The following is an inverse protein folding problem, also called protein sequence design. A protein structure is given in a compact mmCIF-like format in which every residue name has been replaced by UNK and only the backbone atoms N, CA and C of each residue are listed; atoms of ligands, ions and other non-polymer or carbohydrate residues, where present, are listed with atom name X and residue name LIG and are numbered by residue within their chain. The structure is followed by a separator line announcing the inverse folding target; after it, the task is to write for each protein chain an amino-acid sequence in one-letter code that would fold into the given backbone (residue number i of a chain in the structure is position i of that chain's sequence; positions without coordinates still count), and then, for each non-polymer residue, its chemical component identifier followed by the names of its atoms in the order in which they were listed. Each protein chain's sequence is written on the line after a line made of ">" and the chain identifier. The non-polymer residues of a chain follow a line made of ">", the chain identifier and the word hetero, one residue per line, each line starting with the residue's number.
data_IF_513454120505
#
_entry.id   IF_513454120505
#
_cell.length_a   1.000
_cell.length_b   1.000
_cell.length_c   1.000
_cell.angle_alpha   90.00
_cell.angle_beta   90.00
_cell.angle_gamma   90.00
#
_symmetry.space_group_name_H-M   'P 1'
#
loop_
_entity.id
_entity.type
_entity.pdbx_description
1 polymer ?
#
# COMPACT_ATOMS: atom_id res chain seq x y z
N UNK A 1 -36.85 6.29 -104.92
CA UNK A 1 -35.10 5.93 -104.58
C UNK A 1 -35.01 4.93 -103.52
N UNK A 2 -34.89 3.59 -104.52
CA UNK A 2 -33.56 3.05 -104.77
C UNK A 2 -32.90 2.42 -103.64
N UNK A 3 -32.69 1.26 -103.12
CA UNK A 3 -31.78 0.29 -103.78
C UNK A 3 -30.41 -0.26 -102.22
N UNK A 4 -30.37 -1.24 -101.92
CA UNK A 4 -30.66 -2.50 -102.31
C UNK A 4 -30.42 -3.25 -101.04
N UNK A 5 -30.77 -4.72 -100.63
CA UNK A 5 -30.34 -5.60 -100.31
C UNK A 5 -29.41 -6.96 -101.12
N UNK A 6 -28.26 -7.75 -100.62
CA UNK A 6 -28.51 -8.91 -99.61
C UNK A 6 -27.81 -9.43 -98.71
N UNK A 7 -28.31 -10.29 -98.50
CA UNK A 7 -27.67 -11.37 -97.33
C UNK A 7 -26.45 -11.93 -97.17
N UNK A 8 -25.77 -12.38 -96.25
CA UNK A 8 -25.34 -13.51 -96.02
C UNK A 8 -25.12 -13.76 -94.37
N UNK A 9 -25.25 -15.12 -94.16
CA UNK A 9 -24.72 -16.16 -93.22
C UNK A 9 -23.48 -16.53 -92.39
N UNK A 10 -23.10 -16.74 -91.02
CA UNK A 10 -22.00 -18.06 -90.72
C UNK A 10 -20.71 -16.85 -90.06
N UNK A 11 -20.70 -17.15 -89.10
CA UNK A 11 -19.29 -18.00 -88.27
C UNK A 11 -19.96 -18.32 -86.86
N UNK A 12 -20.38 -18.94 -86.07
CA UNK A 12 -20.56 -19.40 -84.95
C UNK A 12 -18.94 -19.95 -84.23
N UNK A 13 -19.01 -19.28 -83.00
CA UNK A 13 -17.93 -19.85 -82.25
C UNK A 13 -18.00 -20.52 -80.90
N UNK A 14 -17.58 -21.38 -80.88
CA UNK A 14 -18.06 -22.01 -79.60
C UNK A 14 -17.13 -21.55 -78.31
N UNK A 15 -17.84 -21.06 -77.36
CA UNK A 15 -17.37 -20.87 -76.05
C UNK A 15 -17.18 -22.58 -75.30
N UNK A 16 -15.89 -22.79 -75.23
CA UNK A 16 -15.40 -24.12 -74.60
C UNK A 16 -15.71 -23.77 -73.32
N UNK A 17 -16.70 -24.80 -72.37
CA UNK A 17 -16.96 -24.92 -71.30
C UNK A 17 -16.00 -25.28 -70.46
N UNK A 18 -15.37 -24.49 -69.45
CA UNK A 18 -14.50 -24.20 -68.50
C UNK A 18 -15.13 -26.07 -67.59
N UNK A 19 -14.19 -26.53 -67.43
CA UNK A 19 -14.76 -28.22 -66.73
C UNK A 19 -15.75 -27.55 -65.79
N UNK A 20 -16.20 -28.18 -65.00
CA UNK A 20 -16.56 -27.85 -63.35
C UNK A 20 -15.60 -28.80 -62.67
N UNK A 21 -14.31 -29.56 -62.56
CA UNK A 21 -13.42 -30.02 -62.15
C UNK A 21 -12.47 -28.93 -61.48
N UNK A 22 -12.35 -27.76 -63.15
CA UNK A 22 -11.37 -26.34 -62.74
C UNK A 22 -12.00 -25.81 -61.54
N UNK A 23 -13.20 -25.49 -61.34
CA UNK A 23 -13.75 -24.42 -61.19
C UNK A 23 -13.84 -25.22 -59.23
N UNK A 24 -13.59 -26.74 -59.55
CA UNK A 24 -13.36 -27.15 -58.01
C UNK A 24 -12.13 -27.25 -57.36
N UNK A 25 -11.45 -27.64 -58.39
CA UNK A 25 -10.38 -27.46 -58.05
C UNK A 25 -9.54 -25.86 -57.87
N UNK A 26 -10.31 -24.68 -58.36
CA UNK A 26 -9.66 -23.24 -57.56
C UNK A 26 -10.79 -23.17 -56.61
N UNK A 27 -11.30 -23.52 -55.91
CA UNK A 27 -12.34 -23.65 -54.69
C UNK A 27 -11.30 -24.26 -53.45
N UNK A 28 -10.92 -25.52 -54.04
CA UNK A 28 -10.05 -26.05 -53.00
C UNK A 28 -8.92 -25.69 -52.69
N UNK A 29 -8.20 -24.71 -53.49
CA UNK A 29 -6.65 -23.96 -53.50
C UNK A 29 -6.90 -23.14 -52.39
N UNK A 30 -7.99 -22.06 -52.98
CA UNK A 30 -8.53 -21.41 -51.69
C UNK A 30 -8.89 -21.58 -50.26
N UNK A 31 -9.42 -22.47 -50.14
CA UNK A 31 -9.59 -23.47 -48.88
C UNK A 31 -8.17 -23.51 -47.99
N UNK A 32 -7.17 -24.14 -48.78
CA UNK A 32 -5.98 -24.50 -48.18
C UNK A 32 -4.90 -23.61 -48.21
N UNK A 33 -5.14 -22.27 -49.20
CA UNK A 33 -4.56 -20.73 -48.64
C UNK A 33 -5.04 -20.13 -47.07
N UNK A 34 -6.25 -20.39 -47.03
CA UNK A 34 -6.96 -19.85 -46.48
C UNK A 34 -6.33 -20.42 -45.00
N UNK A 35 -6.42 -21.91 -45.03
CA UNK A 35 -6.09 -22.66 -43.64
C UNK A 35 -4.40 -22.56 -43.45
N UNK A 36 -3.99 -22.89 -44.42
CA UNK A 36 -2.35 -22.21 -44.19
C UNK A 36 -1.80 -20.68 -43.48
N UNK A 37 -2.82 -19.56 -44.39
CA UNK A 37 -2.67 -18.47 -43.32
C UNK A 37 -3.05 -18.28 -42.09
N UNK A 38 -4.13 -18.97 -41.73
CA UNK A 38 -4.82 -18.72 -40.58
C UNK A 38 -3.76 -19.78 -39.58
N UNK A 39 -3.26 -20.88 -39.79
CA UNK A 39 -1.84 -21.47 -39.07
C UNK A 39 -0.70 -20.63 -38.71
N UNK A 40 -0.46 -19.62 -39.82
CA UNK A 40 0.64 -18.71 -39.77
C UNK A 40 0.36 -17.67 -38.94
N UNK A 41 -1.17 -17.00 -38.83
CA UNK A 41 -1.71 -15.92 -38.09
C UNK A 41 -2.23 -16.56 -36.67
N UNK A 42 -2.29 -17.85 -36.49
CA UNK A 42 -2.35 -18.36 -35.37
C UNK A 42 -1.56 -19.52 -34.41
N UNK A 43 -0.45 -19.33 -35.23
CA UNK A 43 0.88 -19.75 -34.62
C UNK A 43 0.57 -19.42 -33.01
N UNK A 44 0.75 -19.92 -31.87
CA UNK A 44 0.91 -19.01 -30.72
C UNK A 44 2.59 -18.79 -30.90
N UNK A 45 3.46 -18.72 -31.57
CA UNK A 45 4.59 -18.22 -30.90
C UNK A 45 4.24 -17.52 -30.10
N UNK A 46 4.74 -18.66 -28.78
CA UNK A 46 5.28 -18.35 -27.48
C UNK A 46 6.77 -17.60 -28.04
N UNK A 47 6.65 -16.29 -27.79
CA UNK A 47 7.71 -15.47 -27.54
C UNK A 47 7.91 -15.72 -26.52
N UNK A 48 9.11 -16.87 -25.88
CA UNK A 48 9.78 -16.69 -24.74
C UNK A 48 10.57 -16.24 -25.35
N UNK A 49 10.40 -14.44 -25.12
CA UNK A 49 11.43 -13.20 -24.87
C UNK A 49 12.46 -14.05 -23.41
N UNK A 50 12.88 -14.68 -23.98
CA UNK A 50 14.65 -15.28 -23.55
C UNK A 50 15.57 -13.88 -23.47
N UNK A 51 14.78 -12.82 -23.59
CA UNK A 51 15.73 -11.78 -23.83
C UNK A 51 15.67 -11.44 -21.86
N UNK A 52 17.54 -11.93 -21.51
CA UNK A 52 17.91 -11.25 -20.44
C UNK A 52 17.37 -9.70 -20.15
N UNK A 53 15.94 -9.23 -19.84
CA UNK A 53 15.98 -7.65 -19.78
C UNK A 53 17.44 -7.24 -18.62
N UNK A 54 17.98 -6.22 -18.61
CA UNK A 54 18.85 -5.48 -18.45
C UNK A 54 18.53 -5.35 -16.31
N UNK A 55 17.48 -5.23 -15.93
CA UNK A 55 16.80 -5.22 -14.54
C UNK A 55 16.51 -6.37 -13.75
N UNK A 56 16.63 -7.39 -14.11
CA UNK A 56 15.99 -9.18 -13.82
C UNK A 56 16.60 -9.15 -12.33
N UNK A 57 17.68 -8.57 -12.23
CA UNK A 57 18.66 -9.12 -11.03
C UNK A 57 18.37 -7.82 -9.82
N UNK A 58 17.69 -7.27 -10.59
CA UNK A 58 17.13 -5.60 -9.21
C UNK A 58 15.65 -6.72 -8.58
N UNK A 59 15.02 -7.96 -8.88
CA UNK A 59 14.27 -8.52 -8.65
C UNK A 59 14.61 -9.72 -7.84
N UNK A 60 15.69 -9.98 -7.96
CA UNK A 60 16.42 -11.19 -7.30
C UNK A 60 16.07 -12.19 -6.11
N UNK A 61 15.93 -10.51 -5.06
CA UNK A 61 15.41 -10.67 -3.95
C UNK A 61 13.96 -10.65 -3.48
N UNK A 62 12.88 -10.03 -4.77
CA UNK A 62 11.57 -9.66 -4.20
C UNK A 62 10.88 -11.02 -4.20
N UNK A 63 10.08 -11.23 -3.12
CA UNK A 63 9.15 -11.99 -2.79
C UNK A 63 8.32 -12.64 -3.81
N UNK A 64 7.79 -11.84 -4.68
CA UNK A 64 7.01 -12.22 -6.04
C UNK A 64 7.68 -11.58 -7.21
N UNK A 65 8.68 -12.31 -7.69
CA UNK A 65 9.83 -12.58 -9.03
C UNK A 65 9.04 -11.69 -10.04
N UNK A 66 7.80 -12.31 -10.76
CA UNK A 66 7.32 -12.53 -11.87
C UNK A 66 6.35 -11.29 -11.74
N UNK A 67 5.81 -10.64 -10.50
CA UNK A 67 5.29 -9.21 -10.31
C UNK A 67 6.31 -8.02 -10.64
N UNK A 68 7.39 -8.22 -9.98
CA UNK A 68 8.39 -7.48 -9.68
C UNK A 68 8.95 -7.22 -11.16
N UNK A 69 9.15 -7.88 -12.10
CA UNK A 69 9.62 -8.37 -13.29
C UNK A 69 8.71 -7.12 -14.27
N UNK A 70 7.24 -7.99 -13.84
CA UNK A 70 5.96 -7.48 -14.40
C UNK A 70 5.79 -5.69 -14.58
N UNK A 71 6.11 -5.23 -13.23
CA UNK A 71 6.21 -4.09 -12.59
C UNK A 71 7.43 -3.01 -13.37
N UNK A 72 8.34 -3.43 -13.48
CA UNK A 72 9.98 -2.84 -14.09
C UNK A 72 9.50 -2.82 -15.52
N UNK A 73 8.84 -3.59 -16.06
CA UNK A 73 8.53 -3.71 -18.19
C UNK A 73 7.73 -2.57 -17.89
N UNK A 74 6.40 -2.25 -17.01
CA UNK A 74 6.02 -1.14 -17.47
C UNK A 74 6.34 0.49 -17.11
N UNK A 75 7.45 0.49 -16.59
CA UNK A 75 8.30 1.20 -16.69
C UNK A 75 9.31 1.84 -17.55
N UNK A 76 9.85 0.55 -18.27
CA UNK A 76 10.88 0.87 -19.56
C UNK A 76 10.26 1.16 -20.28
N UNK A 77 8.94 1.21 -20.44
CA UNK A 77 8.08 1.98 -22.08
C UNK A 77 8.57 3.60 -22.10
N UNK A 78 8.68 3.86 -21.03
CA UNK A 78 8.69 5.28 -20.85
C UNK A 78 10.31 5.94 -21.03
N UNK A 79 11.36 5.39 -20.90
CA UNK A 79 12.52 6.41 -20.64
C UNK A 79 13.93 5.58 -21.36
N UNK A 80 14.89 6.53 -22.17
CA UNK A 80 16.15 6.30 -22.76
C UNK A 80 16.95 6.72 -21.09
N UNK A 81 17.50 5.78 -20.68
CA UNK A 81 18.50 5.18 -19.53
C UNK A 81 19.71 5.87 -20.08
N UNK A 82 20.76 6.33 -19.34
CA UNK A 82 22.31 6.16 -19.61
C UNK A 82 22.57 5.88 -18.15
N UNK A 83 23.82 5.50 -17.57
CA UNK A 83 24.41 4.97 -16.49
C UNK A 83 23.40 4.22 -15.48
N UNK A 84 24.53 3.83 -14.85
CA UNK A 84 23.91 2.38 -14.18
C UNK A 84 23.30 2.53 -12.74
N UNK A 85 24.16 3.44 -11.86
CA UNK A 85 23.64 3.95 -10.50
C UNK A 85 22.55 4.20 -10.20
N UNK A 86 22.38 5.68 -11.52
CA UNK A 86 21.38 6.54 -11.42
C UNK A 86 20.05 5.71 -11.61
N UNK A 87 20.47 4.94 -12.45
CA UNK A 87 19.47 3.93 -12.97
C UNK A 87 18.44 3.56 -12.25
N UNK A 88 19.37 2.45 -11.42
CA UNK A 88 18.04 1.97 -10.45
C UNK A 88 17.75 2.92 -9.41
N UNK A 89 17.60 3.85 -8.90
CA UNK A 89 17.23 4.90 -8.36
C UNK A 89 16.06 5.71 -9.00
N UNK A 90 16.41 6.00 -10.46
CA UNK A 90 15.63 6.63 -11.12
C UNK A 90 14.62 5.66 -11.13
N UNK A 91 14.70 4.47 -11.51
CA UNK A 91 13.57 3.15 -11.17
C UNK A 91 12.96 2.74 -10.36
N UNK A 92 13.46 3.21 -9.13
CA UNK A 92 13.19 3.35 -8.14
C UNK A 92 11.97 4.19 -8.18
N UNK A 93 12.34 5.74 -8.13
CA UNK A 93 11.59 7.12 -7.90
C UNK A 93 10.08 6.65 -9.16
N UNK A 94 10.60 5.97 -10.38
CA UNK A 94 9.57 6.01 -11.43
C UNK A 94 8.10 5.17 -10.86
N UNK A 95 8.68 3.85 -10.44
CA UNK A 95 8.05 2.70 -9.40
C UNK A 95 6.88 3.65 -8.49
N UNK A 96 7.78 4.33 -7.59
CA UNK A 96 6.94 4.85 -6.30
C UNK A 96 6.34 6.14 -7.06
N UNK A 97 6.24 6.66 -8.15
CA UNK A 97 5.28 7.37 -8.33
C UNK A 97 4.45 7.09 -9.59
N UNK A 98 4.54 5.93 -9.46
CA UNK A 98 3.19 5.04 -10.63
C UNK A 98 2.53 4.37 -9.40
N UNK A 99 3.23 3.73 -8.04
CA UNK A 99 2.46 3.78 -7.44
C UNK A 99 1.51 5.04 -6.59
N UNK A 100 2.17 5.87 -6.61
CA UNK A 100 1.01 6.93 -6.00
C UNK A 100 -0.50 7.23 -6.90
N UNK A 101 0.51 7.12 -8.22
CA UNK A 101 -1.17 7.19 -9.09
C UNK A 101 -2.12 5.64 -8.88
N UNK A 102 -1.69 4.81 -8.81
CA UNK A 102 -2.14 3.79 -8.46
C UNK A 102 -3.10 3.34 -6.84
N UNK A 103 -2.20 3.91 -5.76
CA UNK A 103 -2.84 4.32 -4.54
C UNK A 103 -4.04 5.18 -4.96
N UNK A 104 -4.09 6.61 -5.47
CA UNK A 104 -5.02 7.40 -6.04
C UNK A 104 -6.53 6.86 -6.34
N UNK A 105 -6.10 6.00 -7.37
CA UNK A 105 -7.54 5.19 -8.59
C UNK A 105 -7.96 4.30 -7.78
N UNK A 106 -7.29 3.48 -6.31
CA UNK A 106 -7.74 2.68 -5.69
C UNK A 106 -8.58 3.32 -4.74
N UNK A 107 -8.18 4.59 -4.42
CA UNK A 107 -8.42 5.34 -2.91
C UNK A 107 -10.11 6.16 -3.74
N UNK A 108 -10.12 6.32 -5.00
CA UNK A 108 -11.13 7.30 -5.29
C UNK A 108 -11.93 5.73 -5.48
N UNK A 109 -11.95 4.66 -6.12
CA UNK A 109 -12.66 3.70 -6.55
C UNK A 109 -13.34 2.93 -4.96
N UNK A 110 -12.46 3.28 -3.81
CA UNK A 110 -13.10 2.97 -2.47
C UNK A 110 -14.05 3.56 -2.32
N UNK A 111 -13.64 4.90 -2.20
CA UNK A 111 -14.81 5.86 -2.17
C UNK A 111 -16.00 5.74 -2.79
N UNK A 112 -16.15 5.22 -3.79
CA UNK A 112 -17.22 5.10 -4.80
C UNK A 112 -18.07 3.82 -4.41
N UNK A 113 -17.19 2.83 -4.75
CA UNK A 113 -18.16 1.67 -3.36
C UNK A 113 -18.95 1.63 -2.56
N UNK A 114 -18.24 2.70 -1.44
CA UNK A 114 -18.43 3.21 -0.04
C UNK A 114 -19.91 3.64 -0.14
N UNK A 115 -20.26 4.50 -0.85
CA UNK A 115 -21.30 5.20 -1.78
C UNK A 115 -22.64 4.35 -2.33
N UNK A 116 -22.00 3.05 -2.89
CA UNK A 116 -22.99 2.34 -3.35
C UNK A 116 -23.47 1.43 -2.81
N UNK A 117 -22.58 1.03 -1.69
CA UNK A 117 -23.04 -0.34 -0.81
C UNK A 117 -23.88 0.29 0.02
N UNK A 118 -24.48 -1.07 0.73
CA UNK A 118 -25.95 -0.90 1.54
C UNK A 118 -25.59 -1.50 3.01
N UNK A 119 -24.52 -2.53 3.30
CA UNK A 119 -24.03 -2.40 4.23
C UNK A 119 -23.23 -1.79 5.35
N UNK A 120 -23.68 -1.41 6.65
CA UNK A 120 -23.23 -0.23 7.61
C UNK A 120 -21.46 -0.78 7.43
N UNK A 121 -21.51 -2.06 7.96
CA UNK A 121 -19.72 -2.84 8.39
C UNK A 121 -19.22 -2.70 7.17
N UNK A 122 -19.90 -2.64 5.70
CA UNK A 122 -18.83 -2.92 4.72
C UNK A 122 -18.61 -1.54 4.71
N UNK A 123 -19.76 -0.60 4.75
CA UNK A 123 -19.29 0.87 4.77
C UNK A 123 -18.17 1.37 5.37
N UNK A 124 -18.21 0.83 7.07
CA UNK A 124 -17.15 1.29 7.71
C UNK A 124 -15.51 1.11 7.58
N UNK A 125 -15.63 -0.49 6.88
CA UNK A 125 -14.30 -1.06 6.47
C UNK A 125 -13.70 -0.42 5.29
N UNK A 126 -14.72 0.22 4.49
CA UNK A 126 -14.67 0.94 3.33
C UNK A 126 -13.56 2.31 3.85
N UNK A 127 -14.35 3.25 4.99
CA UNK A 127 -14.09 3.84 5.28
C UNK A 127 -12.36 4.05 6.31
N UNK A 128 -11.77 3.00 6.66
CA UNK A 128 -10.82 2.34 7.33
C UNK A 128 -9.64 2.43 6.29
N UNK A 129 -10.29 1.40 5.49
CA UNK A 129 -9.48 1.39 4.18
C UNK A 129 -9.15 2.59 3.18
N UNK A 130 -9.89 3.75 3.34
CA UNK A 130 -9.64 4.71 2.53
C UNK A 130 -8.43 5.84 3.49
N UNK A 131 -8.95 5.50 4.85
CA UNK A 131 -7.95 6.30 5.78
C UNK A 131 -6.49 5.46 5.89
N UNK A 132 -6.55 4.43 5.56
CA UNK A 132 -4.74 3.73 5.57
C UNK A 132 -4.70 3.63 4.15
N UNK A 133 -5.01 3.83 2.86
CA UNK A 133 -4.81 4.37 1.41
C UNK A 133 -4.24 5.82 1.75
N UNK A 134 -4.74 7.42 2.31
CA UNK A 134 -4.41 8.13 2.72
C UNK A 134 -2.83 7.84 3.48
N UNK A 135 -3.38 8.14 4.39
CA UNK A 135 -1.58 7.28 5.20
C UNK A 135 -0.42 6.44 4.12
N UNK A 136 -1.12 5.85 3.14
CA UNK A 136 0.00 5.31 2.43
C UNK A 136 0.40 6.41 1.06
N UNK A 137 -0.29 7.01 0.45
CA UNK A 137 -0.02 8.44 0.19
C UNK A 137 0.73 9.26 0.66
N UNK A 138 0.72 9.52 2.00
CA UNK A 138 2.14 10.01 2.45
C UNK A 138 3.21 9.78 2.96
N UNK A 139 3.14 8.15 2.81
CA UNK A 139 4.32 7.58 3.42
C UNK A 139 4.93 7.31 1.80
N UNK A 140 4.50 7.12 0.61
CA UNK A 140 5.11 7.15 -0.50
C UNK A 140 5.98 8.35 -1.05
N UNK A 141 5.40 9.54 -0.61
CA UNK A 141 5.92 10.85 -0.85
C UNK A 141 6.91 11.25 0.28
N UNK A 142 6.89 10.79 1.22
CA UNK A 142 7.80 10.97 2.79
C UNK A 142 8.68 10.45 1.82
N UNK A 143 8.61 8.61 1.65
CA UNK A 143 10.15 7.79 0.50
C UNK A 143 10.87 8.67 -0.03
N UNK A 144 9.70 8.95 -1.40
CA UNK A 144 10.33 9.77 -1.87
C UNK A 144 11.20 11.17 -1.58
N UNK A 145 10.77 11.89 -0.73
CA UNK A 145 11.71 12.73 -0.74
C UNK A 145 12.90 12.45 0.37
N UNK A 146 12.95 11.70 0.86
CA UNK A 146 14.14 11.13 2.18
C UNK A 146 15.28 10.36 1.17
N UNK A 147 15.02 10.00 -0.22
CA UNK A 147 15.76 9.10 -0.91
C UNK A 147 16.43 10.31 -1.84
N UNK A 148 15.75 11.52 -2.24
CA UNK A 148 16.49 12.49 -1.87
C UNK A 148 17.88 13.14 -1.72
N UNK A 149 18.04 12.61 -0.52
CA UNK A 149 19.29 12.83 0.56
C UNK A 149 20.08 11.73 0.42
N UNK A 150 20.13 10.44 -0.30
CA UNK A 150 21.10 9.80 -0.27
C UNK A 150 22.08 9.22 1.01
N UNK A 151 21.50 9.83 2.42
CA UNK A 151 22.10 8.73 3.66
C UNK A 151 21.64 7.58 3.93
N UNK A 152 22.52 6.70 4.10
CA UNK A 152 21.52 5.57 5.16
C UNK A 152 20.54 5.95 6.04
N UNK A 153 20.59 7.02 7.00
CA UNK A 153 19.53 6.92 8.10
C UNK A 153 18.13 7.66 6.94
N UNK A 154 18.13 8.38 5.64
CA UNK A 154 17.01 8.43 4.79
C UNK A 154 16.58 7.57 4.24
N UNK A 155 17.53 6.09 3.92
CA UNK A 155 17.26 5.16 3.27
C UNK A 155 16.72 4.21 4.06
N UNK A 156 16.88 4.17 5.53
CA UNK A 156 16.29 3.14 6.30
C UNK A 156 14.84 3.80 6.71
N UNK A 157 14.54 5.35 6.62
CA UNK A 157 13.39 5.97 7.11
C UNK A 157 12.56 5.59 5.95
N UNK A 158 12.87 5.56 4.60
CA UNK A 158 11.95 5.41 3.29
C UNK A 158 12.17 3.80 3.31
N UNK A 159 12.87 2.71 3.75
CA UNK A 159 12.30 1.35 4.22
C UNK A 159 11.37 1.54 4.84
N UNK A 160 11.22 2.22 6.24
CA UNK A 160 10.41 1.90 7.50
C UNK A 160 8.74 2.82 6.70
N UNK A 161 8.99 3.67 5.85
CA UNK A 161 7.24 4.46 5.65
C UNK A 161 7.06 3.24 4.76
N UNK A 162 8.36 2.66 3.47
CA UNK A 162 7.34 1.81 2.66
C UNK A 162 6.80 0.30 3.21
N UNK A 163 7.92 0.04 4.06
CA UNK A 163 6.89 -1.01 4.73
C UNK A 163 5.61 -0.95 5.56
N UNK A 164 5.49 0.56 5.98
CA UNK A 164 4.02 0.93 6.82
C UNK A 164 3.20 1.02 5.15
N UNK A 165 3.71 1.23 4.00
CA UNK A 165 2.46 1.45 2.98
C UNK A 165 1.89 -0.19 2.56
N UNK A 166 3.32 -0.95 2.52
CA UNK A 166 2.57 -2.62 2.94
C UNK A 166 1.77 -2.86 4.00
N UNK A 167 1.86 -2.75 5.03
CA UNK A 167 1.23 -3.26 6.18
C UNK A 167 -0.44 -2.43 5.89
N UNK A 168 -0.15 -1.22 5.89
CA UNK A 168 -1.32 -0.44 5.38
C UNK A 168 -2.55 -1.42 4.06
N UNK A 169 -1.65 -1.37 2.99
CA UNK A 169 -2.72 -2.09 2.24
C UNK A 169 -2.77 -3.88 2.04
N UNK A 170 -2.06 -4.36 2.68
CA UNK A 170 -2.66 -5.73 3.94
C UNK A 170 -3.49 -5.25 4.55
N UNK A 171 -3.59 -4.48 5.58
CA UNK A 171 -4.32 -4.09 6.40
C UNK A 171 -5.89 -4.14 5.65
N UNK A 172 -5.75 -3.07 4.55
CA UNK A 172 -7.04 -2.86 4.17
C UNK A 172 -8.11 -3.89 3.16
N UNK A 173 -7.05 -4.51 2.36
CA UNK A 173 -7.61 -5.75 2.23
C UNK A 173 -8.34 -6.67 2.98
N UNK A 174 -7.71 -6.97 4.19
CA UNK A 174 -7.95 -7.83 5.06
C UNK A 174 -9.37 -7.18 5.68
N UNK A 175 -9.39 -6.01 6.02
CA UNK A 175 -11.19 -4.83 6.19
C UNK A 175 -11.69 -5.02 5.29
N UNK A 176 -11.45 -5.75 4.21
CA UNK A 176 -12.88 -5.25 3.26
C UNK A 176 -13.97 -6.67 3.10
N UNK A 177 -14.70 -6.97 2.96
CA UNK A 177 -15.30 -8.46 3.10
C UNK A 177 -16.47 -8.26 2.17
N UNK A 178 -16.81 -9.27 2.00
CA UNK A 178 -18.34 -9.82 0.61
C UNK A 178 -18.33 -8.52 -0.32
N UNK A 179 -19.35 -8.19 -0.61
CA UNK A 179 -19.66 -7.24 -1.82
C UNK A 179 -18.93 -6.37 -2.45
N UNK A 180 -18.52 -5.82 -1.28
CA UNK A 180 -17.43 -4.34 -1.32
C UNK A 180 -15.79 -5.25 -1.89
N UNK A 181 -15.57 -6.10 -1.17
CA UNK A 181 -14.46 -6.91 -1.41
C UNK A 181 -13.95 -7.34 -2.38
N UNK A 182 -14.98 -7.65 -3.29
CA UNK A 182 -14.97 -8.41 -4.63
C UNK A 182 -14.89 -7.40 -5.93
N UNK A 183 -15.19 -6.14 -5.51
CA UNK A 183 -15.16 -4.83 -6.34
C UNK A 183 -13.69 -4.85 -6.27
N UNK A 184 -13.13 -4.32 -4.95
CA UNK A 184 -11.57 -3.31 -5.07
C UNK A 184 -10.88 -4.77 -4.60
N UNK A 185 -10.30 -6.20 -4.45
CA UNK A 185 -9.58 -6.99 -4.39
C UNK A 185 -8.18 -7.36 -5.27
N UNK A 186 -8.82 -6.94 -6.79
CA UNK A 186 -8.05 -6.84 -7.55
C UNK A 186 -6.83 -5.29 -7.43
N UNK A 187 -7.44 -4.62 -7.30
CA UNK A 187 -6.95 -3.09 -7.29
C UNK A 187 -5.79 -3.19 -5.73
N UNK A 188 -6.54 -4.07 -4.65
CA UNK A 188 -5.78 -3.85 -3.47
C UNK A 188 -4.50 -5.00 -3.53
N UNK A 189 -4.51 -5.98 -3.93
CA UNK A 189 -3.57 -6.80 -4.85
C UNK A 189 -2.35 -6.44 -5.55
N UNK A 190 -3.03 -5.83 -6.39
CA UNK A 190 -0.95 -4.65 -7.43
C UNK A 190 -1.21 -3.78 -6.35
N UNK A 191 -1.56 -3.16 -5.52
CA UNK A 191 -1.33 -2.22 -4.44
C UNK A 191 -0.18 -3.25 -3.74
N UNK A 192 -0.63 -4.13 -3.10
CA UNK A 192 0.51 -4.74 -2.15
C UNK A 192 1.59 -5.18 -2.54
N UNK A 193 1.39 -5.94 -4.32
CA UNK A 193 2.11 -6.21 -5.01
C UNK A 193 3.44 -5.00 -5.59
N UNK A 194 2.85 -3.95 -6.00
CA UNK A 194 3.61 -2.97 -6.23
C UNK A 194 4.59 -2.49 -5.08
N UNK A 195 3.92 -2.45 -3.33
CA UNK A 195 4.78 -1.94 -2.54
C UNK A 195 5.48 -3.01 -2.33
N UNK A 196 5.82 -4.30 -2.19
CA UNK A 196 6.59 -5.37 -2.03
C UNK A 196 7.54 -5.10 -3.01
N UNK A 197 7.57 -4.93 -4.43
CA UNK A 197 8.07 -4.35 -5.58
C UNK A 197 9.11 -3.44 -4.89
N UNK A 198 8.68 -2.24 -4.38
CA UNK A 198 9.24 -1.56 -4.17
C UNK A 198 10.03 -1.51 -3.22
N UNK A 199 9.89 -2.10 -1.91
CA UNK A 199 10.52 -2.85 -1.49
C UNK A 199 11.65 -3.46 -1.55
N UNK A 200 11.48 -4.53 -2.26
CA UNK A 200 12.75 -5.21 -2.64
C UNK A 200 13.89 -4.28 -3.30
N UNK A 201 13.22 -3.00 -4.47
CA UNK A 201 13.94 -2.63 -5.51
C UNK A 201 14.98 -0.93 -4.46
N UNK A 202 14.20 -0.88 -3.13
CA UNK A 202 14.75 -0.05 -1.91
C UNK A 202 15.86 -0.71 -2.02
N UNK A 203 15.32 -2.26 -1.31
CA UNK A 203 17.06 -2.49 -0.52
C UNK A 203 17.99 -2.90 -1.29
N UNK A 204 17.89 -3.12 -2.79
CA UNK A 204 19.10 -3.30 -3.50
C UNK A 204 19.74 -1.96 -4.35
N UNK A 205 18.96 -0.51 -3.76
CA UNK A 205 20.15 0.46 -4.21
C UNK A 205 20.42 0.83 -3.16
N UNK A 206 20.44 0.45 -1.54
CA UNK A 206 20.52 0.98 -0.02
C UNK A 206 21.98 0.27 -0.10
N UNK A 207 23.10 0.95 0.11
CA UNK A 207 24.24 0.86 0.50
C UNK A 207 24.47 -0.59 1.20
N UNK A 208 25.30 -1.42 0.91
CA UNK A 208 25.29 -3.22 1.20
C UNK A 208 26.29 -2.72 2.97
N UNK A 209 26.75 -1.56 3.25
CA UNK A 209 26.93 -1.43 4.53
C UNK A 209 25.59 -0.92 5.46
N UNK A 210 24.87 -1.91 5.75
CA UNK A 210 24.44 -1.85 7.35
C UNK A 210 25.20 -2.23 8.01
N UNK A 211 25.41 -0.91 8.47
CA UNK A 211 26.36 -1.12 9.59
C UNK A 211 25.13 -0.71 10.67
N UNK A 212 24.10 -1.82 10.92
CA UNK A 212 23.39 -2.32 11.71
C UNK A 212 23.80 -1.75 13.23
N UNK A 213 23.56 -0.82 13.33
CA UNK A 213 23.97 -0.02 14.97
C UNK A 213 23.29 -1.02 15.83
N UNK A 214 24.57 -2.43 16.00
CA UNK A 214 23.76 -2.75 16.67
C UNK A 214 24.51 -2.24 18.02
N UNK A 215 23.42 -1.55 18.47
CA UNK A 215 23.16 -0.96 19.43
C UNK A 215 22.88 -1.68 20.81
N UNK A 216 24.06 -2.49 21.14
CA UNK A 216 24.01 -3.46 22.03
C UNK A 216 22.99 -2.80 23.27
N UNK A 217 21.72 -3.27 23.14
CA UNK A 217 20.58 -2.37 24.30
C UNK A 217 21.22 -3.30 26.14
N UNK A 218 22.72 -2.58 26.60
CA UNK A 218 23.18 -3.06 27.30
C UNK A 218 22.67 -2.93 28.83
N UNK A 219 20.91 -2.12 28.35
CA UNK A 219 19.84 -1.47 29.31
C UNK A 219 20.51 -0.09 28.97
N UNK A 220 21.00 0.54 28.63
CA UNK A 220 21.07 1.98 28.16
C UNK A 220 20.41 2.15 27.18
N UNK A 221 19.36 3.34 27.31
CA UNK A 221 18.83 4.06 26.03
C UNK A 221 19.26 4.55 24.81
N UNK A 222 18.74 4.25 23.65
CA UNK A 222 19.27 4.77 22.81
C UNK A 222 19.23 6.18 22.41
N UNK A 223 20.47 6.38 22.17
CA UNK A 223 20.76 7.77 20.95
C UNK A 223 19.80 8.98 20.80
N UNK A 224 18.75 8.09 20.14
CA UNK A 224 17.86 9.15 19.88
C UNK A 224 16.58 9.85 21.06
N UNK A 225 16.71 9.04 22.46
CA UNK A 225 15.92 9.53 23.15
C UNK A 225 16.99 10.40 24.16
N UNK A 226 15.87 11.98 24.44
CA UNK A 226 16.66 12.34 25.40
C UNK A 226 17.47 12.19 26.59
N UNK A 227 18.29 13.17 27.24
CA UNK A 227 18.13 13.00 28.57
C UNK A 227 17.57 13.16 29.81
N UNK A 228 16.44 14.31 28.91
CA UNK A 228 15.37 14.68 30.06
C UNK A 228 14.63 13.66 30.15
N UNK A 229 14.32 12.86 28.66
CA UNK A 229 13.14 11.82 28.56
C UNK A 229 14.08 10.36 29.42
N UNK A 230 14.92 10.01 28.96
CA UNK A 230 15.44 8.93 29.84
C UNK A 230 15.25 9.18 31.75
N UNK A 231 15.46 9.81 32.09
CA UNK A 231 15.62 10.61 33.65
C UNK A 231 13.98 10.63 33.89
N UNK A 232 13.39 11.00 32.52
CA UNK A 232 11.48 10.71 33.17
C UNK A 232 11.37 9.22 32.80
N UNK A 233 11.64 8.21 32.19
CA UNK A 233 11.26 7.12 32.23
C UNK A 233 11.96 6.12 32.93
N UNK A 234 13.48 6.85 33.73
CA UNK A 234 13.64 5.81 35.10
C UNK A 234 13.04 6.30 36.22
N UNK A 235 12.45 7.81 36.74
CA UNK A 235 11.91 8.25 37.76
C UNK A 235 10.71 7.26 37.54
N UNK A 236 10.70 6.93 39.25
CA UNK A 236 9.36 6.36 39.91
C UNK A 236 8.08 6.84 39.64
N UNK A 237 6.88 6.34 39.35
CA UNK A 237 5.81 6.83 39.47
C UNK A 237 5.27 8.33 40.05
N UNK A 238 5.83 8.19 41.02
CA UNK A 238 5.55 9.63 42.56
C UNK A 238 6.37 10.45 41.91
N UNK A 239 7.34 9.93 41.37
CA UNK A 239 8.30 11.74 41.89
C UNK A 239 8.45 12.40 40.33
N UNK A 240 7.18 11.52 39.11
CA UNK A 240 6.99 11.69 38.37
C UNK A 240 5.51 13.39 37.81
N UNK A 241 5.96 14.89 38.25
CA UNK A 241 5.41 15.62 37.99
C UNK A 241 4.11 15.89 36.83
N UNK A 242 2.49 15.03 37.44
CA UNK A 242 1.51 15.71 36.10
C UNK A 242 0.95 16.66 36.31
N UNK A 243 1.15 17.01 35.17
CA UNK A 243 -0.05 18.32 34.47
C UNK A 243 -1.50 17.84 34.94
N UNK A 244 -1.95 16.61 34.94
CA UNK A 244 -3.44 16.31 35.36
C UNK A 244 -3.20 14.85 36.07
N UNK A 245 -4.79 14.36 37.11
CA UNK A 245 -4.95 13.48 37.34
C UNK A 245 -5.87 12.38 37.17
N UNK A 246 -6.02 11.69 36.90
CA UNK A 246 -7.61 10.69 36.12
C UNK A 246 -7.61 9.68 37.68
N UNK A 247 -8.96 9.79 38.39
CA UNK A 247 -8.79 8.82 39.35
C UNK A 247 -10.70 8.44 39.11
N UNK A 248 -10.82 7.56 38.93
CA UNK A 248 -12.20 6.93 39.15
C UNK A 248 -13.15 7.25 40.70
N UNK A 249 -12.76 7.48 41.62
CA UNK A 249 -13.33 8.02 42.25
C UNK A 249 -13.49 9.03 42.82
N UNK A 250 -12.57 10.22 41.74
CA UNK A 250 -13.14 11.43 41.41
C UNK A 250 -12.25 12.17 42.04
N UNK A 251 -11.46 11.70 43.06
CA UNK A 251 -10.06 12.23 43.90
C UNK A 251 -9.16 13.30 42.71
N UNK A 252 -9.33 12.90 41.15
CA UNK A 252 -8.87 13.54 39.87
C UNK A 252 -9.31 14.51 39.63
N UNK A 253 -8.75 15.13 38.02
CA UNK A 253 -9.64 16.37 37.45
C UNK A 253 -10.51 15.49 36.57
N UNK A 254 -10.42 14.54 36.42
CA UNK A 254 -10.92 13.50 35.17
C UNK A 254 -11.41 12.32 35.89
N UNK A 255 -12.34 11.54 35.72
CA UNK A 255 -13.00 10.32 35.86
C UNK A 255 -12.32 9.03 35.04
N UNK A 256 -11.83 9.79 33.45
CA UNK A 256 -11.61 9.18 32.03
C UNK A 256 -10.11 9.08 31.95
N UNK A 257 -9.67 7.91 31.21
CA UNK A 257 -8.51 8.78 30.28
C UNK A 257 -8.71 9.34 29.39
N UNK A 258 -9.60 8.86 28.27
CA UNK A 258 -10.27 9.76 27.15
C UNK A 258 -10.60 11.25 27.68
N UNK A 259 -11.30 11.81 28.71
CA UNK A 259 -11.28 13.00 28.84
C UNK A 259 -10.21 14.05 29.45
N UNK A 260 -9.06 12.98 29.88
CA UNK A 260 -7.84 13.83 29.97
C UNK A 260 -7.33 14.19 29.44
N UNK A 261 -6.67 13.24 27.96
CA UNK A 261 -5.71 12.88 26.64
C UNK A 261 -6.80 14.56 25.91
N UNK A 262 -8.46 14.45 25.92
CA UNK A 262 -8.60 15.53 25.14
C UNK A 262 -8.52 16.54 25.92
N UNK A 263 -7.98 16.91 27.31
CA UNK A 263 -7.68 18.13 27.62
C UNK A 263 -6.35 18.69 27.70
N UNK A 264 -5.39 17.45 27.13
CA UNK A 264 -4.28 18.37 26.84
C UNK A 264 -4.53 19.03 25.45
N UNK A 265 -2.75 20.09 25.49
CA UNK A 265 -3.42 20.94 24.61
C UNK A 265 -2.55 19.96 23.37
N UNK A 266 -2.96 20.80 22.43
CA UNK A 266 -3.05 20.44 20.89
C UNK A 266 -1.70 21.32 20.75
N UNK A 267 -1.23 20.63 19.55
CA UNK A 267 0.66 20.32 19.11
C UNK A 267 1.57 21.11 20.25
N UNK A 268 1.62 20.77 21.65
CA UNK A 268 1.72 21.06 22.53
C UNK A 268 3.80 21.03 22.44
N UNK A 269 4.52 21.52 22.38
CA UNK A 269 6.11 21.83 22.36
C UNK A 269 6.76 20.85 23.28
N UNK A 270 5.98 20.91 24.58
CA UNK A 270 6.28 20.35 25.86
C UNK A 270 5.30 19.12 26.56
N UNK A 271 5.94 18.38 27.31
CA UNK A 271 5.20 16.88 27.68
C UNK A 271 4.57 17.55 27.96
N UNK A 272 3.21 16.32 27.97
CA UNK A 272 1.72 16.80 29.05
C UNK A 272 1.69 15.54 29.36
N UNK A 273 2.14 14.96 30.98
CA UNK A 273 1.98 14.57 31.73
C UNK A 273 0.67 13.75 32.58
N UNK A 274 -0.75 12.83 31.91
CA UNK A 274 -1.37 12.56 32.41
C UNK A 274 -1.00 11.37 33.47
N UNK A 275 -1.38 11.75 34.65
CA UNK A 275 -1.30 10.33 36.10
C UNK A 275 -2.99 9.58 36.45
N UNK A 276 -2.52 8.24 35.98
CA UNK A 276 -3.51 7.32 36.03
C UNK A 276 -3.22 6.71 37.53
N UNK A 277 -4.57 7.17 38.11
CA UNK A 277 -4.36 5.98 39.31
C UNK A 277 -4.85 4.55 39.19
N UNK A 278 -4.68 4.03 40.28
CA UNK A 278 -5.18 2.64 40.13
C UNK A 278 -6.39 2.12 39.79
N UNK A 279 -6.51 1.22 39.31
CA UNK A 279 -8.48 0.92 38.87
C UNK A 279 -7.82 0.12 37.83
N UNK A 280 -9.27 0.01 37.03
CA UNK A 280 -9.77 -0.81 36.25
C UNK A 280 -10.15 0.50 35.33
N UNK A 281 -9.84 1.00 34.18
CA UNK A 281 -10.65 1.43 33.31
C UNK A 281 -11.04 1.12 31.98
N UNK A 282 -12.63 0.93 31.87
CA UNK A 282 -13.03 0.34 30.82
C UNK A 282 -13.08 1.41 29.53
N UNK A 283 -12.41 1.46 28.79
CA UNK A 283 -12.36 2.73 27.83
C UNK A 283 -11.84 2.43 26.51
N UNK A 284 -11.76 2.82 25.57
CA UNK A 284 -11.39 2.70 24.21
C UNK A 284 -10.77 4.24 24.22
N UNK A 285 -9.77 4.60 24.22
CA UNK A 285 -8.75 6.03 24.12
C UNK A 285 -8.36 6.30 22.88
N UNK A 286 -8.88 7.29 22.03
CA UNK A 286 -8.01 7.68 20.61
C UNK A 286 -7.34 9.29 20.59
N UNK A 287 -6.04 8.76 20.87
CA UNK A 287 -5.01 10.10 20.98
C UNK A 287 -4.88 10.72 19.13
N UNK A 288 -5.14 11.55 19.02
CA UNK A 288 -5.45 11.82 17.95
C UNK A 288 -4.29 12.96 17.56
N UNK A 289 -4.26 13.28 15.82
CA UNK A 289 -2.81 13.77 15.59
C UNK A 289 -2.51 14.97 15.91
N UNK A 290 -3.40 16.10 16.52
CA UNK A 290 -2.74 16.91 17.74
C UNK A 290 -2.34 16.98 18.50
N UNK A 291 -2.54 15.66 19.27
CA UNK A 291 -2.04 15.88 21.16
C UNK A 291 -0.88 15.15 20.74
N UNK A 292 0.35 16.17 20.47
CA UNK A 292 1.48 15.81 20.41
C UNK A 292 2.19 15.55 22.04
N UNK A 293 3.50 14.68 22.18
CA UNK A 293 4.20 14.91 23.59
C UNK A 293 2.89 14.54 24.81
N UNK A 294 2.19 13.19 24.66
CA UNK A 294 1.32 13.08 25.41
C UNK A 294 2.08 11.73 25.96
N UNK A 295 2.18 12.17 27.12
CA UNK A 295 2.96 10.57 28.10
C UNK A 295 1.87 10.30 29.33
N UNK A 296 1.71 8.81 29.57
CA UNK A 296 0.16 8.56 30.35
C UNK A 296 1.18 7.67 31.61
N UNK A 297 1.02 8.09 32.56
CA UNK A 297 1.58 7.57 33.67
C UNK A 297 0.88 6.46 34.69
N UNK A 298 1.02 5.69 35.31
CA UNK A 298 -0.12 4.34 36.02
C UNK A 298 0.58 4.53 37.10
N UNK A 299 0.28 4.23 38.29
CA UNK A 299 0.51 3.89 39.56
C UNK A 299 0.86 2.54 39.81
N UNK A 300 1.50 1.72 38.69
CA UNK A 300 1.96 0.89 38.41
C UNK A 300 1.35 -0.55 37.78
N UNK A 301 2.28 -1.28 36.57
CA UNK A 301 1.39 -2.21 35.99
C UNK A 301 0.65 -2.68 36.05
N UNK A 302 0.55 -3.30 37.22
CA UNK A 302 -0.58 -4.34 37.53
C UNK A 302 -1.69 -3.69 38.48
N UNK A 303 -1.34 -2.44 38.62
CA UNK A 303 -2.43 -1.49 39.25
C UNK A 303 -3.48 -0.66 38.35
N UNK A 304 -2.78 -0.16 37.13
CA UNK A 304 -3.30 0.52 36.61
C UNK A 304 -3.54 -0.04 35.18
N UNK A 305 -4.95 -0.38 35.05
CA UNK A 305 -5.54 -1.00 34.03
C UNK A 305 -6.03 -0.69 32.77
N UNK A 306 -5.76 -0.28 31.94
CA UNK A 306 -7.16 0.04 30.52
C UNK A 306 -7.19 -0.58 29.81
N UNK A 307 -8.49 -1.17 29.58
CA UNK A 307 -9.03 -2.12 29.26
C UNK A 307 -10.30 -1.54 28.13
N UNK A 308 -10.22 -2.29 26.97
CA UNK A 308 -11.37 -2.17 26.18
C UNK A 308 -11.76 -3.61 25.75
N UNK A 309 -12.91 -3.49 25.08
CA UNK A 309 -13.66 -4.53 24.37
C UNK A 309 -14.35 -5.01 22.95
N UNK A 310 -13.75 -3.82 22.22
CA UNK A 310 -13.60 -3.66 20.79
C UNK A 310 -13.36 -4.76 20.06
N UNK A 311 -13.83 -5.45 19.03
CA UNK A 311 -13.19 -6.48 18.36
C UNK A 311 -13.81 -6.41 16.83
N UNK A 312 -13.60 -7.05 15.92
CA UNK A 312 -13.31 -7.31 14.60
C UNK A 312 -14.87 -8.60 14.64
N UNK A 313 -15.33 -9.05 15.52
CA UNK A 313 -16.59 -10.22 15.46
C UNK A 313 -17.46 -9.30 15.28
N UNK A 314 -17.52 -8.49 16.22
CA UNK A 314 -18.34 -7.71 16.98
C UNK A 314 -19.00 -6.55 15.66
N UNK A 315 -18.26 -6.31 14.51
CA UNK A 315 -18.36 -5.35 13.67
C UNK A 315 -17.31 -3.98 13.64
N UNK A 316 -16.34 -3.89 14.84
CA UNK A 316 -15.25 -2.88 14.63
C UNK A 316 -14.74 -3.52 14.08
N UNK A 317 -14.22 -2.34 12.65
CA UNK A 317 -12.88 -2.45 11.94
C UNK A 317 -11.22 -2.90 12.86
N UNK A 318 -10.61 -3.80 12.71
CA UNK A 318 -9.50 -4.25 13.27
C UNK A 318 -8.43 -3.13 13.63
N UNK A 319 -8.18 -2.31 12.94
CA UNK A 319 -7.62 -0.70 12.91
C UNK A 319 -8.00 0.01 13.95
N UNK A 320 -9.46 -0.07 14.71
CA UNK A 320 -10.03 0.72 15.31
C UNK A 320 -10.36 0.04 16.76
N UNK A 321 -9.82 -1.48 16.93
CA UNK A 321 -9.89 -2.40 18.30
C UNK A 321 -9.10 -2.02 19.30
N UNK A 322 -7.66 -1.03 19.06
CA UNK A 322 -6.82 -0.85 20.23
C UNK A 322 -7.39 0.01 21.37
N UNK A 323 -7.43 -0.95 22.68
CA UNK A 323 -7.80 0.16 24.14
C UNK A 323 -6.72 1.22 24.03
N UNK A 324 -5.72 1.64 23.30
CA UNK A 324 -5.18 2.91 23.52
C UNK A 324 -4.63 2.92 22.36
N UNK A 325 -5.38 3.63 21.38
CA UNK A 325 -4.97 3.79 19.69
C UNK A 325 -4.37 5.16 19.50
N UNK A 326 -3.29 5.09 18.70
CA UNK A 326 -2.83 6.55 18.08
C UNK A 326 -3.37 7.24 16.83
N UNK A 327 -3.68 8.30 16.13
CA UNK A 327 -4.02 8.53 15.00
C UNK A 327 -2.30 8.16 14.59
N UNK A 328 -2.29 7.63 13.43
CA UNK A 328 -0.87 7.24 12.74
C UNK A 328 0.19 8.78 12.11
N UNK A 329 -0.82 10.05 12.47
CA UNK A 329 0.32 11.37 12.18
C UNK A 329 0.75 12.01 13.21
N UNK A 330 0.11 11.33 14.54
CA UNK A 330 0.43 11.80 16.32
C UNK A 330 1.88 11.64 16.46
N UNK A 331 2.27 12.96 16.94
CA UNK A 331 4.35 12.97 16.97
C UNK A 331 4.05 12.72 18.61
N UNK A 332 4.82 11.48 19.03
CA UNK A 332 5.16 10.88 20.17
C UNK A 332 4.16 10.82 21.05
N UNK A 333 3.90 9.53 21.68
CA UNK A 333 3.39 9.03 22.69
C UNK A 333 3.85 8.49 23.74
N UNK A 334 4.13 8.05 25.04
CA UNK A 334 5.14 7.53 25.86
C UNK A 334 3.74 7.00 27.17
N UNK A 335 4.18 5.65 27.69
CA UNK A 335 3.27 5.23 28.20
C UNK A 335 4.44 4.30 29.10
N UNK A 336 3.96 4.64 30.39
CA UNK A 336 4.68 4.38 31.80
C UNK A 336 4.23 3.81 32.90
N UNK A 337 4.45 2.63 33.24
CA UNK A 337 3.86 2.19 34.66
C UNK A 337 2.17 1.48 34.19
N UNK A 338 1.77 1.34 32.98
CA UNK A 338 0.01 0.80 33.00
C UNK A 338 0.01 0.01 32.17
N UNK A 339 -0.61 -0.81 32.13
CA UNK A 339 -0.71 -1.97 31.23
C UNK A 339 -2.34 -1.99 30.50
N UNK A 340 -1.94 -2.17 29.60
CA UNK A 340 -3.59 -2.07 28.02
C UNK A 340 -3.87 -3.59 27.55
N UNK A 341 -4.83 -3.99 28.02
CA UNK A 341 -5.57 -5.32 28.06
C UNK A 341 -6.56 -4.85 26.89
N UNK A 342 -6.93 -6.07 26.16
CA UNK A 342 -7.94 -6.14 24.94
C UNK A 342 -8.88 -7.49 25.55
#
# INVERSE_FOLDING_TARGET
>A
MAMASPNQSLLDKPNKSISKTIWLLLSLSALFSSALFASYLFSPTSFIFNLSHPHHHLCDHALHKSSCLAHLSELTQASTFTTSNDLNSKLLHSLLTKTTSQIQKTLDSTKAIKYRINDPKQQQALQVCEQLLELSLDRVWDSMVALTEKTTKSNQDAHTWLSTVLTNHVTCLDEVEGSARALIESDLNDLVSRARTSLALLVHVMPSKIDVVDEQLNGEFPSWITSKDRKLLEAPSNDIKANVVVAKDGSGRFKTVGEAVASAPDNSKTRYVIYVKKGVYKENVEIGSTKKNVMLVGDGMDSTIITGSLNFVDGTPTFKTATVGMDPKTSVVSFHHLHCFY
#
